data_IF_180798031223
#
_entry.id   IF_180798031223
#
_cell.length_a   1.000
_cell.length_b   1.000
_cell.length_c   1.000
_cell.angle_alpha   90.00
_cell.angle_beta   90.00
_cell.angle_gamma   90.00
#
_symmetry.space_group_name_H-M   'P 1'
#
loop_
_entity.id
_entity.type
_entity.pdbx_description
1 polymer ?
#
# COMPACT_ATOMS: atom_id res chain seq x y z
N UNK A 1 6.34 27.96 -5.20
CA UNK A 1 5.56 26.59 -5.65
C UNK A 1 5.61 26.46 -3.89
N UNK A 2 4.29 25.94 -3.45
CA UNK A 2 3.96 25.74 -2.09
C UNK A 2 4.80 24.22 -1.33
N UNK A 3 4.57 24.47 -0.04
CA UNK A 3 5.46 23.46 0.57
C UNK A 3 4.41 22.54 0.50
N UNK A 4 2.89 22.63 0.66
CA UNK A 4 2.01 21.54 0.57
C UNK A 4 1.70 21.08 -0.76
N UNK A 5 1.86 21.87 -2.27
CA UNK A 5 2.19 21.01 -3.59
C UNK A 5 3.43 20.44 -2.86
N UNK A 6 4.16 20.21 -2.63
CA UNK A 6 5.56 19.14 -2.54
C UNK A 6 5.22 18.02 -1.99
N UNK A 7 4.61 18.27 -0.72
CA UNK A 7 3.93 16.94 0.03
C UNK A 7 3.27 16.10 -0.87
N UNK A 8 1.56 16.69 -1.15
CA UNK A 8 0.91 16.22 -2.28
C UNK A 8 1.45 15.28 -3.34
N UNK A 9 2.42 15.72 -4.03
CA UNK A 9 3.29 15.41 -5.14
C UNK A 9 3.95 14.10 -4.46
N UNK A 10 4.44 14.30 -3.38
CA UNK A 10 5.32 12.75 -3.03
C UNK A 10 4.04 12.11 -2.40
N UNK A 11 3.59 12.37 -2.38
CA UNK A 11 1.84 11.38 -1.63
C UNK A 11 1.27 10.36 -2.34
N UNK A 12 1.30 11.12 -3.86
CA UNK A 12 0.96 10.52 -5.24
C UNK A 12 1.79 9.87 -5.44
N UNK A 13 3.40 9.93 -5.86
CA UNK A 13 4.48 9.14 -6.10
C UNK A 13 4.34 7.88 -5.29
N UNK A 14 4.89 7.96 -3.90
CA UNK A 14 4.30 6.94 -3.08
C UNK A 14 3.58 6.08 -3.01
N UNK A 15 2.07 6.62 -3.29
CA UNK A 15 1.04 5.32 -3.64
C UNK A 15 0.89 5.15 -5.37
N UNK A 16 1.66 5.53 -5.95
CA UNK A 16 1.29 4.79 -7.75
C UNK A 16 2.26 4.13 -7.27
N UNK A 17 3.71 4.29 -6.87
CA UNK A 17 4.82 2.89 -6.66
C UNK A 17 3.99 1.57 -5.80
N UNK A 18 3.25 1.59 -4.87
CA UNK A 18 2.27 0.75 -4.53
C UNK A 18 1.99 0.27 -5.56
N UNK A 19 0.72 0.95 -5.96
CA UNK A 19 0.08 0.38 -7.06
C UNK A 19 0.26 -0.47 -8.08
N UNK A 20 1.55 -0.05 -9.54
CA UNK A 20 2.66 -0.71 -9.61
C UNK A 20 3.24 -1.71 -9.26
N UNK A 21 3.65 -1.72 -7.62
CA UNK A 21 3.87 -2.86 -7.05
C UNK A 21 3.28 -4.38 -6.83
N UNK A 22 1.80 -3.68 -6.58
CA UNK A 22 0.85 -4.41 -6.69
C UNK A 22 0.42 -5.14 -7.86
N UNK A 23 0.21 -4.35 -8.70
CA UNK A 23 0.16 -4.88 -10.66
C UNK A 23 0.79 -5.99 -10.68
N UNK A 24 1.73 -5.69 -10.71
CA UNK A 24 3.23 -6.88 -11.17
C UNK A 24 3.48 -7.78 -10.15
N UNK A 25 3.62 -7.81 -8.95
CA UNK A 25 3.80 -8.61 -8.09
C UNK A 25 2.56 -9.22 -7.54
N UNK A 26 1.07 -8.44 -7.07
CA UNK A 26 0.32 -9.21 -5.96
C UNK A 26 -0.86 -10.17 -6.46
N UNK A 27 -1.27 -8.86 -7.93
CA UNK A 27 -2.25 -9.40 -8.35
C UNK A 27 -2.12 -10.63 -9.13
N UNK A 28 -1.01 -11.25 -9.64
CA UNK A 28 -1.02 -12.59 -10.38
C UNK A 28 -1.38 -13.44 -9.09
N UNK A 29 -0.80 -12.96 -7.98
CA UNK A 29 -1.13 -13.87 -6.26
C UNK A 29 -2.40 -14.08 -5.45
N UNK A 30 -3.60 -13.25 -6.36
CA UNK A 30 -4.75 -13.41 -6.13
C UNK A 30 -5.01 -11.58 -4.70
N UNK A 31 -4.73 -11.50 -5.05
CA UNK A 31 -4.46 -9.79 -4.39
C UNK A 31 -5.31 -8.79 -5.79
N UNK A 32 -6.14 -7.95 -5.06
CA UNK A 32 -7.20 -6.88 -5.88
C UNK A 32 -6.47 -5.47 -5.14
N UNK A 33 -6.36 -4.64 -6.04
CA UNK A 33 -6.19 -3.04 -5.42
C UNK A 33 -7.57 -3.06 -5.19
N UNK A 34 -8.19 -2.47 -4.28
CA UNK A 34 -9.61 -1.83 -3.83
C UNK A 34 -9.73 -0.19 -3.38
N UNK A 35 -8.21 0.50 -4.23
CA UNK A 35 -8.23 1.75 -4.22
C UNK A 35 -8.74 2.37 -5.50
N UNK A 36 -9.32 3.46 -5.83
CA UNK A 36 -9.21 4.28 -7.28
C UNK A 36 -8.36 4.02 -8.25
N UNK A 37 -7.52 3.95 -9.11
CA UNK A 37 -6.57 4.20 -9.73
C UNK A 37 -6.29 5.20 -10.06
N UNK A 38 -6.91 6.54 -10.28
CA UNK A 38 -6.94 8.02 -10.04
C UNK A 38 -6.42 8.65 -9.36
N UNK A 39 -4.94 9.20 -9.00
CA UNK A 39 -4.22 9.77 -8.08
C UNK A 39 -4.99 11.07 -7.34
N UNK A 40 -6.04 11.44 -7.83
CA UNK A 40 -6.71 12.48 -7.43
C UNK A 40 -8.11 12.46 -6.66
N UNK A 41 -8.63 10.81 -7.31
CA UNK A 41 -9.44 10.19 -6.26
C UNK A 41 -9.26 9.65 -5.06
N UNK A 42 -8.01 9.54 -4.30
CA UNK A 42 -7.49 8.36 -3.56
C UNK A 42 -6.24 10.01 -2.27
N UNK A 43 -6.18 9.73 -0.76
CA UNK A 43 -5.33 10.08 -0.46
C UNK A 43 -4.03 9.28 -0.33
N UNK A 44 -3.26 9.45 0.72
CA UNK A 44 -2.18 8.76 0.79
C UNK A 44 -1.67 7.71 1.07
N UNK A 45 -2.89 6.95 0.61
CA UNK A 45 -3.22 5.13 1.02
C UNK A 45 -3.36 4.84 -0.36
N UNK A 46 -3.21 2.88 -0.39
CA UNK A 46 -3.57 2.06 -1.24
C UNK A 46 -4.34 1.03 -0.13
N UNK A 47 -5.72 0.70 -0.70
CA UNK A 47 -5.47 -0.88 0.00
C UNK A 47 -5.71 -1.95 -0.94
N UNK A 48 -5.67 -2.91 0.01
CA UNK A 48 -4.70 -4.14 -1.24
C UNK A 48 -6.11 -4.89 -0.37
N UNK A 49 -6.98 -6.22 -1.19
CA UNK A 49 -8.04 -7.31 -0.86
C UNK A 49 -7.53 -8.08 -1.54
N UNK A 50 -7.83 -8.98 -0.38
CA UNK A 50 -7.79 -10.70 -0.10
C UNK A 50 -8.51 -11.61 0.66
N UNK A 51 -8.88 -12.54 0.73
CA UNK A 51 -9.74 -13.21 1.46
C UNK A 51 -9.33 -13.42 2.97
N UNK A 52 -8.17 -13.69 2.64
CA UNK A 52 -7.12 -13.90 3.97
C UNK A 52 -6.48 -12.65 4.52
N UNK A 53 -7.01 -11.41 4.52
CA UNK A 53 -6.62 -9.97 4.76
C UNK A 53 -6.51 -10.34 6.01
N UNK A 54 -7.32 -10.73 7.17
CA UNK A 54 -7.00 -11.07 8.27
C UNK A 54 -5.90 -11.53 8.83
N UNK A 55 -5.35 -12.75 8.57
CA UNK A 55 -4.57 -13.57 9.13
C UNK A 55 -2.72 -12.69 8.40
N UNK A 56 -3.14 -12.47 6.92
CA UNK A 56 -1.75 -11.46 6.70
C UNK A 56 -1.58 -10.12 7.24
N UNK A 57 -2.85 -9.78 7.66
CA UNK A 57 -2.67 -8.60 8.61
C UNK A 57 -1.89 -8.90 9.83
N UNK A 58 -2.21 -9.64 10.62
CA UNK A 58 -1.62 -10.40 11.35
C UNK A 58 -0.14 -10.66 11.57
N UNK A 59 0.22 -11.10 10.32
CA UNK A 59 1.71 -11.49 9.67
C UNK A 59 2.47 -10.31 9.94
N UNK A 60 1.96 -9.28 9.26
CA UNK A 60 2.34 -7.86 8.50
C UNK A 60 2.76 -6.84 9.72
N UNK A 61 2.23 -7.20 11.22
CA UNK A 61 2.84 -6.08 12.03
C UNK A 61 3.86 -5.94 12.56
N UNK A 62 4.46 -6.53 12.23
CA UNK A 62 6.11 -6.30 12.29
C UNK A 62 6.88 -5.38 11.42
N UNK A 63 6.50 -4.06 11.63
CA UNK A 63 7.58 -3.22 10.74
C UNK A 63 7.19 -2.58 9.58
N UNK A 64 5.05 -2.84 9.52
CA UNK A 64 4.84 -1.77 8.63
C UNK A 64 3.47 -1.25 9.48
N UNK A 65 2.99 0.01 9.43
CA UNK A 65 1.99 0.70 9.65
C UNK A 65 0.50 0.15 8.93
N UNK A 66 0.26 -0.88 9.31
CA UNK A 66 -0.99 -1.35 7.88
C UNK A 66 -2.66 -1.46 9.27
N UNK A 67 -3.93 -1.05 8.41
CA UNK A 67 -5.01 -0.89 9.03
C UNK A 67 -5.95 -1.91 8.17
N UNK A 68 -6.30 -2.92 8.61
CA UNK A 68 -7.10 -4.35 8.27
C UNK A 68 -8.53 -3.45 8.61
N UNK A 69 -9.35 -3.53 7.59
CA UNK A 69 -10.73 -2.78 7.19
C UNK A 69 -11.20 -4.29 6.72
N UNK A 70 -12.26 -5.35 7.34
CA UNK A 70 -13.29 -5.99 7.16
C UNK A 70 -13.96 -5.47 6.02
N UNK A 71 -14.81 -6.70 5.16
CA UNK A 71 -13.76 -8.65 5.80
C UNK A 71 -12.50 -8.75 5.02
N UNK A 72 -11.98 -7.88 4.15
CA UNK A 72 -11.16 -8.32 3.30
C UNK A 72 -9.90 -7.64 2.76
N UNK A 73 -9.26 -6.40 3.69
CA UNK A 73 -8.82 -4.96 2.98
C UNK A 73 -7.75 -5.30 3.89
N UNK A 74 -6.33 -4.48 3.43
CA UNK A 74 -5.34 -3.87 4.34
C UNK A 74 -4.80 -2.59 3.55
N UNK A 75 -4.85 -1.82 4.33
CA UNK A 75 -4.52 -0.26 3.79
C UNK A 75 -3.29 0.13 4.25
N UNK A 76 -2.93 -0.30 3.14
CA UNK A 76 -1.06 0.58 3.45
C UNK A 76 -0.90 1.87 3.48
N UNK A 77 -0.90 2.39 4.75
CA UNK A 77 -0.86 4.55 4.54
C UNK A 77 0.65 4.41 4.99
N UNK A 78 0.99 5.69 4.16
CA UNK A 78 2.16 6.36 3.09
C UNK A 78 1.88 7.70 3.76
N UNK A 79 2.43 8.17 4.75
CA UNK A 79 2.81 9.51 5.08
C UNK A 79 3.64 10.44 4.56
N UNK A 80 3.67 11.36 3.72
CA UNK A 80 4.96 11.63 3.12
C UNK A 80 5.34 12.48 3.71
N UNK A 81 5.28 12.96 5.19
CA UNK A 81 6.75 13.52 5.98
C UNK A 81 7.24 12.45 6.45
N UNK A 82 6.59 11.18 6.93
CA UNK A 82 7.85 10.51 7.30
C UNK A 82 8.27 9.14 6.41
N UNK A 83 7.15 8.85 5.48
CA UNK A 83 7.54 7.75 5.08
C UNK A 83 8.63 7.87 3.46
N UNK A 84 9.48 7.08 3.18
CA UNK A 84 10.38 7.12 2.06
C UNK A 84 10.25 5.99 1.19
N UNK A 85 10.62 5.99 -0.08
CA UNK A 85 10.28 5.21 -1.28
C UNK A 85 11.03 3.68 -1.20
N UNK A 86 12.33 4.10 -0.42
CA UNK A 86 12.69 2.67 -0.35
C UNK A 86 11.94 1.87 1.02
N UNK A 87 11.86 2.51 2.37
CA UNK A 87 11.12 1.71 2.89
C UNK A 87 9.74 1.68 2.07
N UNK A 88 8.64 2.10 1.65
CA UNK A 88 7.52 1.44 0.53
C UNK A 88 7.78 0.21 -0.15
N UNK A 89 9.17 0.03 -0.87
CA UNK A 89 9.56 -0.72 -1.22
C UNK A 89 10.04 -2.04 -0.57
N UNK A 90 10.81 -2.19 0.33
CA UNK A 90 10.50 -2.83 1.54
C UNK A 90 9.22 -3.77 1.71
N UNK A 91 8.44 -2.93 2.31
CA UNK A 91 7.00 -2.96 2.83
C UNK A 91 6.40 -3.91 1.65
N UNK A 92 6.65 -3.21 0.78
CA UNK A 92 5.73 -4.14 -0.79
C UNK A 92 6.36 -5.44 -0.83
N UNK A 93 8.03 -5.68 -0.33
CA UNK A 93 8.63 -6.89 -0.44
C UNK A 93 8.25 -7.96 0.17
N UNK A 94 8.10 -7.31 1.29
CA UNK A 94 7.43 -8.53 2.39
C UNK A 94 6.09 -8.57 2.19
N UNK A 95 5.37 -8.00 2.08
CA UNK A 95 3.82 -8.08 1.67
C UNK A 95 4.09 -9.18 0.68
N UNK A 96 4.86 -9.49 -0.70
CA UNK A 96 4.71 -10.50 -1.33
C UNK A 96 5.17 -11.47 -1.24
N UNK A 97 6.38 -11.82 0.04
CA UNK A 97 6.56 -12.98 -0.17
C UNK A 97 5.54 -13.30 1.32
N UNK A 98 4.50 -12.66 1.88
CA UNK A 98 3.85 -13.37 2.68
C UNK A 98 3.12 -13.97 1.88
N UNK A 99 2.68 -13.64 0.86
CA UNK A 99 1.58 -13.64 -0.30
C UNK A 99 2.10 -14.90 -1.23
N UNK A 100 3.50 -15.19 -1.06
CA UNK A 100 3.88 -16.00 -2.44
C UNK A 100 4.18 -17.81 -1.76
N UNK A 101 3.85 -17.93 -0.32
CA UNK A 101 3.36 -18.91 0.63
C UNK A 101 2.40 -19.18 0.66
#
# INVERSE_FOLDING_TARGET
>A
MSGIDRIRAKGVALTEMVAELAEHWLIPRGVRIASPREPERRGSHVTLARADAAELSQRLIEGMVIDFRPPDGIRVGLSPLTTGFAETWRAMDAIRSLVAG
#
